data_IF_021838175696
#
_entry.id   IF_021838175696
#
_cell.length_a   1.000
_cell.length_b   1.000
_cell.length_c   1.000
_cell.angle_alpha   90.00
_cell.angle_beta   90.00
_cell.angle_gamma   90.00
#
_symmetry.space_group_name_H-M   'P 1'
#
loop_
_entity.id
_entity.type
_entity.pdbx_description
1 polymer ?
#
# COMPACT_ATOMS: atom_id res chain seq x y z
N UNK A 1 3.96 -36.95 -16.65
CA UNK A 1 4.67 -37.02 -17.38
C UNK A 1 5.80 -36.29 -16.50
N UNK A 2 6.96 -37.25 -16.62
CA UNK A 2 8.74 -36.91 -16.38
C UNK A 2 9.28 -36.25 -15.77
N UNK A 3 9.58 -36.77 -14.94
CA UNK A 3 11.45 -37.45 -14.47
C UNK A 3 12.45 -35.97 -14.58
N UNK A 4 13.01 -35.21 -13.21
CA UNK A 4 14.48 -35.69 -12.40
C UNK A 4 15.46 -34.95 -13.62
N UNK A 5 16.44 -34.09 -13.00
CA UNK A 5 17.24 -35.13 -11.49
C UNK A 5 18.04 -34.35 -10.96
N UNK A 6 18.52 -34.07 -9.28
CA UNK A 6 19.94 -34.99 -9.37
C UNK A 6 20.58 -33.36 -8.81
N UNK A 7 21.49 -33.22 -7.74
CA UNK A 7 22.36 -32.68 -6.91
C UNK A 7 23.49 -32.02 -7.63
N UNK A 8 24.63 -31.39 -6.28
CA UNK A 8 25.93 -32.09 -6.61
C UNK A 8 26.54 -31.06 -5.32
N UNK A 9 27.04 -32.03 -4.45
CA UNK A 9 27.92 -31.71 -3.54
C UNK A 9 29.29 -30.78 -4.29
N UNK A 10 30.25 -29.62 -3.80
CA UNK A 10 31.67 -30.01 -3.48
C UNK A 10 32.26 -29.39 -1.75
N UNK A 11 32.82 -30.17 -1.30
CA UNK A 11 33.41 -30.09 -0.71
C UNK A 11 35.06 -29.80 -0.83
N UNK A 12 35.79 -29.07 0.06
CA UNK A 12 37.34 -29.03 -0.18
C UNK A 12 37.88 -28.57 1.15
N UNK A 13 38.32 -29.56 1.66
CA UNK A 13 39.08 -29.35 2.99
C UNK A 13 40.42 -28.57 2.76
N UNK A 14 41.20 -27.84 3.44
CA UNK A 14 42.81 -28.59 3.93
C UNK A 14 43.53 -27.33 3.77
N UNK A 15 44.25 -27.82 5.05
CA UNK A 15 45.86 -27.08 5.44
C UNK A 15 46.27 -26.12 6.34
N UNK A 16 46.60 -25.69 6.59
CA UNK A 16 47.90 -25.97 7.71
C UNK A 16 48.04 -25.47 9.36
N UNK A 17 48.30 -26.56 9.64
CA UNK A 17 48.62 -26.67 11.97
C UNK A 17 49.70 -25.62 11.83
N UNK A 18 49.45 -25.18 12.90
CA UNK A 18 51.20 -25.84 13.99
C UNK A 18 51.11 -24.72 15.11
N UNK A 19 50.94 -25.10 16.29
CA UNK A 19 51.15 -24.78 17.80
C UNK A 19 52.74 -24.95 17.69
N UNK A 20 52.88 -23.66 18.86
CA UNK A 20 54.17 -23.87 19.50
C UNK A 20 53.79 -22.70 21.27
N UNK A 21 53.75 -23.97 22.32
CA UNK A 21 53.19 -23.43 23.85
C UNK A 21 54.54 -23.01 24.22
N UNK A 22 54.67 -23.07 25.95
CA UNK A 22 55.07 -22.96 26.89
C UNK A 22 56.04 -21.64 27.13
N UNK A 23 56.01 -21.23 28.39
CA UNK A 23 55.75 -21.11 29.62
C UNK A 23 56.21 -20.61 30.88
N UNK A 24 56.11 -20.07 32.08
CA UNK A 24 56.32 -19.36 32.78
C UNK A 24 57.97 -19.28 32.99
N UNK A 25 58.36 -17.70 33.65
CA UNK A 25 58.89 -18.31 34.91
C UNK A 25 58.88 -16.54 35.85
N UNK A 26 59.36 -16.86 36.86
CA UNK A 26 59.17 -15.34 38.10
C UNK A 26 60.43 -14.93 38.24
N UNK A 27 60.38 -13.45 38.56
CA UNK A 27 61.45 -12.71 39.52
C UNK A 27 62.66 -13.50 40.04
N UNK A 28 63.74 -12.48 41.40
CA UNK A 28 63.70 -11.69 40.86
C UNK A 28 65.44 -10.76 41.62
N UNK A 29 65.62 -9.60 41.81
CA UNK A 29 66.74 -9.39 42.79
C UNK A 29 67.66 -8.86 42.14
N UNK A 30 68.55 -7.38 41.98
CA UNK A 30 69.06 -7.21 43.21
C UNK A 30 70.04 -5.91 42.77
N UNK A 31 69.82 -5.08 43.80
CA UNK A 31 70.54 -4.01 44.77
C UNK A 31 71.48 -3.09 43.46
N UNK A 32 71.18 -1.92 43.15
CA UNK A 32 71.92 -0.82 44.22
C UNK A 32 73.38 -0.33 44.23
N UNK A 33 73.91 1.16 45.12
CA UNK A 33 73.17 2.09 45.60
C UNK A 33 73.52 3.56 44.75
N UNK A 34 73.13 4.53 45.13
CA UNK A 34 74.11 5.67 45.63
C UNK A 34 73.82 7.27 44.73
N UNK A 35 72.87 8.07 44.68
CA UNK A 35 73.75 9.16 45.31
C UNK A 35 74.80 10.05 44.82
N UNK A 36 74.44 11.48 44.49
CA UNK A 36 74.74 12.05 45.26
C UNK A 36 74.10 13.50 44.67
N UNK A 37 73.58 14.77 44.94
CA UNK A 37 73.48 16.38 44.50
C UNK A 37 75.16 16.58 44.79
N UNK A 38 75.53 17.05 42.97
CA UNK A 38 76.52 18.81 43.63
C UNK A 38 75.72 19.77 42.72
N UNK A 39 75.20 20.73 43.76
CA UNK A 39 75.04 22.26 43.68
C UNK A 39 76.16 22.45 43.12
N UNK A 40 75.88 23.37 42.00
CA UNK A 40 77.36 24.29 41.98
C UNK A 40 76.62 26.01 41.97
N UNK A 41 77.48 25.61 43.44
CA UNK A 41 77.57 27.73 43.93
C UNK A 41 78.63 27.96 42.79
N UNK A 42 77.98 28.83 42.42
CA UNK A 42 79.24 30.14 41.75
C UNK A 42 80.23 30.46 42.40
N UNK A 43 81.17 30.29 42.99
CA UNK A 43 81.74 30.94 43.75
C UNK A 43 82.21 32.05 43.14
N UNK A 44 82.14 33.24 42.95
CA UNK A 44 82.11 34.66 42.53
C UNK A 44 83.64 35.18 43.89
N UNK A 45 84.30 34.23 43.95
CA UNK A 45 85.91 34.83 44.92
C UNK A 45 86.94 36.15 43.80
N UNK A 46 86.53 37.01 44.42
CA UNK A 46 87.27 37.98 43.58
C UNK A 46 88.72 37.90 43.26
N UNK A 47 89.58 38.38 42.58
CA UNK A 47 90.91 38.81 42.40
C UNK A 47 90.80 39.36 40.82
N UNK A 48 91.16 40.53 40.88
CA UNK A 48 91.97 41.71 42.04
C UNK A 48 91.57 43.02 40.67
N UNK A 49 91.15 43.99 41.25
CA UNK A 49 91.37 44.96 40.94
C UNK A 49 92.37 45.66 41.74
N UNK A 50 93.50 45.72 40.64
CA UNK A 50 94.63 47.43 41.11
C UNK A 50 95.18 47.66 42.37
N UNK A 51 96.06 46.76 43.35
CA UNK A 51 97.02 47.42 42.85
C UNK A 51 98.02 48.71 43.86
N UNK A 52 98.13 48.26 45.13
CA UNK A 52 98.99 49.12 45.84
C UNK A 52 100.03 47.80 46.42
N UNK A 53 101.13 48.91 46.19
CA UNK A 53 103.09 48.35 46.13
C UNK A 53 103.14 47.05 45.77
N UNK A 54 104.02 47.36 44.23
CA UNK A 54 105.59 47.35 45.11
C UNK A 54 106.37 47.17 43.55
N UNK A 55 107.57 48.76 43.78
CA UNK A 55 108.77 48.70 42.90
C UNK A 55 109.69 47.96 42.96
N UNK A 56 109.13 46.96 41.94
CA UNK A 56 110.36 45.88 42.21
C UNK A 56 110.85 45.45 40.02
N UNK A 57 111.56 46.54 40.14
CA UNK A 57 112.52 46.54 39.10
C UNK A 57 113.30 45.11 38.72
N UNK A 58 113.01 44.09 37.91
CA UNK A 58 113.58 43.21 37.01
C UNK A 58 112.79 43.01 35.78
N UNK A 59 113.49 43.25 34.77
CA UNK A 59 113.06 43.23 33.20
C UNK A 59 113.13 41.96 33.11
N UNK A 60 111.41 41.36 32.68
CA UNK A 60 111.46 40.34 32.21
C UNK A 60 112.55 40.52 31.20
N UNK A 61 112.88 38.54 30.93
CA UNK A 61 113.40 38.15 29.85
C UNK A 61 113.01 38.16 28.65
N UNK A 62 113.34 38.92 27.98
CA UNK A 62 112.59 39.13 26.27
C UNK A 62 113.39 38.09 25.50
N UNK A 63 112.40 37.41 26.21
CA UNK A 63 112.26 35.72 25.61
C UNK A 63 112.36 35.46 23.71
N UNK A 64 113.42 36.14 22.99
CA UNK A 64 112.84 35.65 21.48
C UNK A 64 112.46 34.79 20.76
N UNK A 65 111.51 34.37 20.70
CA UNK A 65 110.88 33.07 20.58
C UNK A 65 111.64 32.83 18.82
N UNK A 66 111.57 31.45 18.56
CA UNK A 66 111.81 31.20 16.97
C UNK A 66 111.42 31.29 16.46
N UNK A 67 111.27 31.62 15.15
CA UNK A 67 110.71 31.55 13.82
C UNK A 67 109.33 30.74 13.69
N UNK A 68 109.84 29.04 13.98
CA UNK A 68 109.29 27.87 14.06
C UNK A 68 108.13 27.94 15.27
N UNK A 69 108.13 28.37 16.51
CA UNK A 69 107.48 28.33 17.39
C UNK A 69 106.29 29.02 16.87
N UNK A 70 106.79 30.73 16.40
CA UNK A 70 105.63 31.56 15.87
C UNK A 70 104.84 30.94 15.02
N UNK A 71 105.37 30.34 14.40
CA UNK A 71 104.25 29.82 13.20
C UNK A 71 103.62 28.37 13.37
N UNK A 72 104.01 27.79 14.47
CA UNK A 72 103.19 26.37 15.21
C UNK A 72 102.01 27.41 16.40
N UNK A 73 102.87 28.26 17.01
CA UNK A 73 101.53 29.05 17.71
C UNK A 73 100.43 29.90 16.52
N UNK A 74 100.62 29.96 15.12
CA UNK A 74 99.74 30.56 14.40
C UNK A 74 98.97 29.20 14.41
N UNK A 75 99.39 28.60 13.75
CA UNK A 75 98.75 27.64 13.60
C UNK A 75 97.96 27.06 14.33
N UNK A 76 97.89 26.69 15.40
CA UNK A 76 97.07 26.30 16.23
C UNK A 76 96.13 27.29 16.74
N UNK A 77 96.35 29.11 16.79
CA UNK A 77 95.49 29.74 16.70
C UNK A 77 94.20 29.69 15.54
N UNK A 78 94.89 29.19 14.63
CA UNK A 78 93.70 29.27 12.94
C UNK A 78 93.04 27.93 13.19
N UNK A 79 93.60 26.66 13.86
CA UNK A 79 92.88 25.44 14.30
C UNK A 79 91.85 25.63 15.53
N UNK A 80 91.89 26.53 16.48
CA UNK A 80 91.02 26.96 17.12
C UNK A 80 90.08 27.19 16.79
N UNK A 81 90.34 28.30 16.19
CA UNK A 81 89.29 29.03 15.93
C UNK A 81 88.30 28.48 14.97
N UNK A 82 89.15 27.41 13.96
CA UNK A 82 88.33 26.86 12.99
C UNK A 82 87.30 25.44 13.71
N UNK A 83 87.81 24.82 15.05
CA UNK A 83 87.05 24.39 15.86
C UNK A 83 85.94 24.97 16.42
N UNK A 84 86.09 26.41 16.79
CA UNK A 84 85.09 27.43 17.16
C UNK A 84 84.07 26.97 16.49
N UNK A 85 84.37 27.42 15.15
CA UNK A 85 83.36 27.42 13.99
C UNK A 85 83.02 25.85 13.48
N UNK A 86 83.19 25.34 13.34
CA UNK A 86 82.56 23.85 13.13
C UNK A 86 81.74 23.16 14.45
N UNK A 87 81.89 23.60 15.92
CA UNK A 87 81.03 23.50 16.94
C UNK A 87 79.39 24.33 17.32
N UNK A 88 79.93 25.35 16.68
CA UNK A 88 78.84 26.78 16.17
C UNK A 88 77.84 26.21 15.13
N UNK A 89 78.55 25.41 13.92
CA UNK A 89 78.26 24.69 12.80
C UNK A 89 77.43 23.83 13.42
N UNK A 90 77.82 22.70 13.93
CA UNK A 90 77.02 21.73 15.04
C UNK A 90 76.03 21.84 15.45
N UNK A 91 76.08 22.24 16.54
CA UNK A 91 74.85 23.60 17.32
C UNK A 91 73.74 23.47 16.28
N UNK A 92 73.98 24.69 15.67
CA UNK A 92 73.07 24.82 14.82
C UNK A 92 72.44 23.99 13.82
N UNK A 93 73.13 22.62 13.52
CA UNK A 93 72.27 21.82 12.52
C UNK A 93 71.85 20.72 13.44
N UNK A 94 71.97 20.23 14.75
CA UNK A 94 71.49 19.90 15.82
C UNK A 94 70.04 20.31 16.05
N UNK A 95 69.95 21.93 16.07
CA UNK A 95 68.80 22.47 16.18
C UNK A 95 67.88 22.15 15.53
N UNK A 96 68.78 22.47 13.74
CA UNK A 96 67.14 22.21 12.94
C UNK A 96 66.93 20.97 12.68
N UNK A 97 67.92 20.05 13.28
CA UNK A 97 67.48 18.59 13.03
C UNK A 97 66.11 18.02 13.93
N UNK A 98 66.57 18.45 15.56
CA UNK A 98 65.13 18.53 15.96
C UNK A 98 63.73 19.28 15.79
N UNK A 99 63.94 20.47 15.49
CA UNK A 99 62.90 20.85 14.63
C UNK A 99 62.36 20.14 13.47
N UNK A 100 62.81 19.52 12.47
CA UNK A 100 62.90 18.67 10.96
C UNK A 100 62.10 17.37 11.91
N UNK A 101 62.22 16.78 13.25
CA UNK A 101 61.97 15.60 13.82
C UNK A 101 60.86 15.30 14.44
N UNK A 102 60.66 17.37 14.87
CA UNK A 102 59.37 17.39 15.53
C UNK A 102 58.00 17.62 14.65
N UNK A 103 58.74 18.52 13.42
CA UNK A 103 58.09 18.63 12.37
C UNK A 103 57.72 17.04 11.63
N UNK A 104 58.57 16.58 11.86
CA UNK A 104 57.84 14.96 10.87
C UNK A 104 56.56 14.46 11.90
N UNK A 105 57.27 13.99 13.31
CA UNK A 105 56.15 13.60 14.56
C UNK A 105 55.02 14.60 14.23
N UNK A 106 54.86 15.69 14.04
CA UNK A 106 53.48 16.38 13.97
C UNK A 106 52.88 15.73 13.08
N UNK A 107 53.56 15.79 11.19
CA UNK A 107 52.71 15.60 10.33
C UNK A 107 52.36 13.94 10.26
N UNK A 108 53.36 12.88 11.18
CA UNK A 108 52.59 11.94 11.39
C UNK A 108 51.36 11.82 12.05
N UNK A 109 51.29 11.80 13.46
CA UNK A 109 50.08 12.54 13.69
C UNK A 109 49.00 13.15 12.90
N UNK A 110 48.86 13.88 12.04
CA UNK A 110 48.22 14.63 11.18
C UNK A 110 47.56 13.85 10.29
N UNK A 111 48.61 12.44 9.54
CA UNK A 111 48.47 11.86 8.96
C UNK A 111 47.45 10.63 9.50
N UNK A 112 47.74 10.42 10.99
CA UNK A 112 46.85 9.15 11.66
C UNK A 112 45.67 10.02 11.48
N UNK A 113 45.16 11.49 12.29
CA UNK A 113 44.24 11.85 12.18
C UNK A 113 43.19 11.48 11.17
N UNK A 114 43.79 12.37 10.13
CA UNK A 114 43.21 12.36 8.40
C UNK A 114 42.73 10.88 8.16
N UNK A 115 43.72 10.02 8.37
CA UNK A 115 42.75 8.59 8.36
C UNK A 115 41.58 7.99 9.16
N UNK A 116 41.69 8.56 10.13
CA UNK A 116 40.97 8.12 11.01
C UNK A 116 39.64 9.07 10.87
N UNK A 117 39.82 10.27 9.80
CA UNK A 117 38.59 11.21 9.86
C UNK A 117 37.51 9.89 8.63
N UNK A 118 38.56 10.11 7.48
CA UNK A 118 38.30 9.47 6.06
C UNK A 118 37.67 8.03 6.77
N UNK A 119 38.16 6.91 7.31
CA UNK A 119 37.44 5.57 8.05
C UNK A 119 35.81 6.25 8.53
N UNK A 120 36.00 7.24 9.32
CA UNK A 120 34.47 7.55 9.77
C UNK A 120 34.18 7.92 8.75
N UNK A 121 34.32 9.11 7.92
CA UNK A 121 33.92 9.71 6.95
C UNK A 121 32.86 8.11 5.73
N UNK A 122 33.66 7.45 5.47
CA UNK A 122 33.81 6.05 4.47
C UNK A 122 32.39 5.10 5.07
N UNK A 123 32.82 5.19 6.27
CA UNK A 123 31.89 4.17 7.25
C UNK A 123 30.14 4.72 7.11
N UNK A 124 30.23 6.08 7.52
CA UNK A 124 28.87 6.44 6.99
C UNK A 124 28.36 6.93 5.46
N UNK A 125 28.99 6.80 5.08
CA UNK A 125 28.98 6.87 3.31
C UNK A 125 28.29 5.57 3.27
N UNK A 126 29.15 4.42 3.46
CA UNK A 126 28.29 3.29 3.33
C UNK A 126 27.19 2.99 3.86
N UNK A 127 26.81 3.64 5.09
CA UNK A 127 26.00 3.18 6.19
C UNK A 127 24.51 4.14 5.36
N UNK A 128 24.66 5.47 5.09
CA UNK A 128 23.95 6.08 4.49
C UNK A 128 23.33 5.89 3.13
N UNK A 129 23.95 5.03 2.35
CA UNK A 129 24.07 4.22 0.92
C UNK A 129 23.20 3.15 1.05
N UNK A 130 22.92 2.61 1.99
CA UNK A 130 22.91 1.06 2.49
C UNK A 130 21.39 1.61 2.73
N UNK A 131 21.07 2.45 3.70
CA UNK A 131 19.81 3.10 4.14
C UNK A 131 18.99 3.13 3.01
N UNK A 132 19.51 4.67 2.14
CA UNK A 132 18.97 5.25 0.82
C UNK A 132 18.27 3.70 -0.34
N UNK A 133 19.48 2.80 -0.19
CA UNK A 133 18.56 1.39 -1.12
C UNK A 133 17.73 1.40 -0.71
N UNK A 134 17.73 0.98 0.82
CA UNK A 134 16.74 0.24 1.21
C UNK A 134 14.96 1.19 1.37
N UNK A 135 15.28 2.41 1.35
CA UNK A 135 14.19 3.28 1.47
C UNK A 135 14.18 3.33 0.05
N UNK A 136 14.31 2.99 -0.99
CA UNK A 136 14.77 2.75 -2.97
C UNK A 136 13.52 2.16 -2.67
N UNK A 137 14.14 0.64 -2.68
CA UNK A 137 13.45 -0.71 -2.69
C UNK A 137 11.99 -0.48 -2.37
N UNK A 138 11.88 -0.38 -0.72
CA UNK A 138 10.20 -0.19 0.12
C UNK A 138 9.40 0.96 -0.63
N UNK A 139 10.13 1.85 -1.16
CA UNK A 139 9.22 2.96 -1.82
C UNK A 139 8.90 2.08 -3.40
N UNK A 140 9.49 1.60 -4.03
CA UNK A 140 9.54 0.95 -5.17
C UNK A 140 8.27 -0.49 -4.99
N UNK A 141 8.19 -1.21 -4.46
CA UNK A 141 7.63 -2.16 -3.21
C UNK A 141 6.22 -1.52 -3.27
N UNK A 142 6.27 -0.53 -2.60
CA UNK A 142 4.71 0.26 -2.40
C UNK A 142 4.18 1.04 -3.34
N UNK A 143 4.91 1.34 -4.38
CA UNK A 143 4.21 2.12 -5.27
C UNK A 143 3.79 0.84 -6.22
N UNK A 144 4.29 -0.26 -6.11
CA UNK A 144 3.73 -1.70 -6.88
C UNK A 144 2.56 -2.10 -6.49
N UNK A 145 2.53 -2.02 -5.03
CA UNK A 145 0.83 -2.35 -4.28
C UNK A 145 -0.16 -1.40 -4.84
N UNK A 146 0.44 -0.07 -4.39
CA UNK A 146 -0.57 1.22 -4.63
C UNK A 146 -1.37 1.01 -6.34
N UNK A 147 -0.52 0.88 -7.24
CA UNK A 147 -1.19 0.27 -8.40
C UNK A 147 -1.50 -0.77 -8.62
N UNK A 148 -1.43 -1.69 -7.93
CA UNK A 148 -2.03 -3.12 -8.15
C UNK A 148 -3.76 -3.16 -7.43
N UNK A 149 -3.58 -2.17 -6.09
CA UNK A 149 -4.98 -1.84 -5.58
C UNK A 149 -5.40 -0.97 -6.08
N UNK A 150 -5.00 0.30 -7.00
CA UNK A 150 -6.07 1.15 -7.70
C UNK A 150 -6.95 0.29 -8.99
N UNK A 151 -5.60 -0.60 -9.86
CA UNK A 151 -6.05 -1.82 -10.68
C UNK A 151 -7.29 -2.58 -10.20
N UNK A 152 -7.57 -2.92 -8.95
CA UNK A 152 -8.85 -3.98 -7.96
C UNK A 152 -9.62 -3.25 -7.83
N UNK A 153 -9.56 -1.70 -7.23
CA UNK A 153 -10.30 -0.95 -7.42
C UNK A 153 -11.45 -0.54 -8.36
N UNK A 154 -10.48 -0.19 -9.27
CA UNK A 154 -11.31 0.45 -10.66
C UNK A 154 -12.26 -1.00 -10.76
N UNK A 155 -11.42 -2.32 -11.27
CA UNK A 155 -11.95 -3.33 -11.17
C UNK A 155 -13.59 -3.78 -10.38
N UNK A 156 -13.23 -3.65 -9.21
CA UNK A 156 -14.34 -3.52 -8.34
C UNK A 156 -15.71 -2.47 -8.89
N UNK A 157 -15.29 -1.28 -9.11
CA UNK A 157 -15.99 -0.35 -9.20
C UNK A 157 -16.94 -1.02 -10.50
N UNK A 158 -16.47 -1.36 -11.65
CA UNK A 158 -16.87 -1.57 -12.73
C UNK A 158 -18.03 -2.88 -12.29
N UNK A 159 -17.62 -4.25 -11.56
CA UNK A 159 -18.37 -5.28 -11.21
C UNK A 159 -19.47 -4.50 -10.51
N UNK A 160 -19.64 -3.69 -9.30
CA UNK A 160 -20.75 -3.04 -8.95
C UNK A 160 -21.27 -2.66 -9.95
N UNK A 161 -20.73 -1.37 -10.55
CA UNK A 161 -21.88 -0.76 -12.00
C UNK A 161 -22.75 -2.37 -12.87
N UNK A 162 -21.75 -2.79 -12.88
CA UNK A 162 -22.33 -4.28 -13.85
C UNK A 162 -23.67 -4.54 -13.25
N UNK A 163 -23.32 -5.01 -11.91
CA UNK A 163 -24.36 -5.95 -11.13
C UNK A 163 -25.49 -4.90 -10.65
N UNK A 164 -25.33 -3.71 -10.56
CA UNK A 164 -26.52 -2.87 -10.36
C UNK A 164 -27.48 -2.03 -11.74
N UNK A 165 -26.59 -2.75 -12.60
CA UNK A 165 -27.16 -2.40 -13.99
C UNK A 165 -28.25 -3.59 -14.48
N UNK A 166 -27.26 -5.10 -13.89
CA UNK A 166 -28.23 -6.22 -14.13
C UNK A 166 -29.44 -6.47 -12.87
N UNK A 167 -29.17 -5.41 -11.68
CA UNK A 167 -30.49 -5.61 -11.07
C UNK A 167 -31.62 -4.83 -11.16
N UNK A 168 -31.09 -4.00 -11.88
CA UNK A 168 -32.36 -2.53 -12.37
C UNK A 168 -33.00 -2.98 -13.52
N UNK A 169 -32.04 -3.87 -14.41
CA UNK A 169 -32.54 -4.81 -15.23
C UNK A 169 -33.65 -6.03 -15.28
N UNK A 170 -33.29 -6.75 -14.40
CA UNK A 170 -34.06 -7.42 -13.46
C UNK A 170 -35.21 -6.92 -13.01
N UNK A 171 -34.97 -5.70 -12.02
CA UNK A 171 -36.72 -5.62 -11.65
C UNK A 171 -37.40 -4.63 -12.51
N UNK A 172 -37.13 -4.07 -14.02
CA UNK A 172 -37.90 -3.78 -14.78
C UNK A 172 -38.63 -4.74 -15.70
N UNK A 173 -37.66 -5.78 -15.31
CA UNK A 173 -38.39 -7.09 -16.03
C UNK A 173 -39.70 -8.04 -15.11
N UNK A 174 -39.47 -7.90 -14.12
CA UNK A 174 -40.16 -8.37 -13.57
C UNK A 174 -41.38 -7.42 -13.30
N UNK A 175 -41.25 -6.13 -12.53
CA UNK A 175 -42.22 -5.26 -12.84
C UNK A 175 -43.28 -5.30 -14.14
N UNK A 176 -42.78 -5.58 -15.46
CA UNK A 176 -43.68 -5.73 -16.37
C UNK A 176 -44.15 -7.13 -16.42
N UNK A 177 -43.52 -8.06 -15.72
CA UNK A 177 -44.37 -9.75 -16.05
C UNK A 177 -45.53 -9.06 -14.68
N UNK A 178 -44.86 -8.62 -13.94
CA UNK A 178 -46.23 -8.64 -12.50
C UNK A 178 -47.58 -8.09 -13.16
N UNK A 179 -46.97 -6.71 -13.48
CA UNK A 179 -48.09 -5.60 -14.57
C UNK A 179 -48.75 -6.64 -15.39
N UNK A 180 -48.73 -7.36 -16.59
CA UNK A 180 -49.14 -8.36 -17.34
C UNK A 180 -49.85 -9.09 -16.42
N UNK A 181 -49.52 -9.56 -15.39
CA UNK A 181 -49.85 -10.69 -14.49
C UNK A 181 -51.50 -9.94 -13.96
N UNK A 182 -50.99 -9.29 -13.43
CA UNK A 182 -52.21 -8.09 -12.96
C UNK A 182 -53.05 -7.80 -13.66
N UNK A 183 -52.77 -7.25 -14.55
CA UNK A 183 -53.83 -7.29 -15.90
C UNK A 183 -54.72 -8.33 -16.16
N UNK A 184 -54.36 -9.77 -16.59
CA UNK A 184 -54.36 -10.72 -16.76
C UNK A 184 -55.84 -11.36 -15.62
N UNK A 185 -54.98 -11.08 -14.67
CA UNK A 185 -56.05 -11.22 -13.08
C UNK A 185 -57.87 -10.27 -12.90
N UNK A 186 -57.37 -8.94 -13.37
CA UNK A 186 -58.42 -8.37 -13.61
C UNK A 186 -59.42 -8.31 -14.77
N UNK A 187 -58.91 -8.90 -15.85
CA UNK A 187 -59.37 -9.48 -17.19
C UNK A 187 -60.50 -10.85 -16.47
N UNK A 188 -59.66 -11.77 -15.65
CA UNK A 188 -59.98 -12.64 -15.32
C UNK A 188 -61.67 -12.42 -13.97
N UNK A 189 -61.09 -11.59 -13.87
CA UNK A 189 -62.28 -10.93 -12.53
C UNK A 189 -63.29 -10.52 -13.20
N UNK A 190 -63.12 -9.32 -14.50
CA UNK A 190 -64.01 -9.37 -15.62
C UNK A 190 -65.07 -10.24 -15.76
N UNK A 191 -64.52 -10.92 -16.13
CA UNK A 191 -64.61 -12.25 -17.34
C UNK A 191 -65.95 -13.31 -16.25
N UNK A 192 -65.23 -13.52 -15.09
CA UNK A 192 -65.83 -14.04 -14.00
C UNK A 192 -67.39 -13.35 -13.23
N UNK A 193 -66.85 -12.40 -13.33
CA UNK A 193 -68.65 -11.47 -13.24
C UNK A 193 -69.44 -10.96 -14.26
N UNK A 194 -68.98 -11.24 -15.69
CA UNK A 194 -69.76 -11.48 -16.28
C UNK A 194 -70.28 -12.45 -17.13
N UNK A 195 -69.73 -13.70 -16.36
CA UNK A 195 -70.38 -15.14 -16.65
C UNK A 195 -70.98 -15.28 -15.48
N UNK A 196 -71.44 -14.84 -14.37
CA UNK A 196 -72.34 -14.94 -13.54
C UNK A 196 -73.69 -14.97 -13.61
N UNK A 197 -74.15 -13.90 -14.35
CA UNK A 197 -75.34 -14.16 -15.36
C UNK A 197 -76.10 -15.04 -16.11
N UNK A 198 -74.87 -15.45 -17.43
CA UNK A 198 -75.30 -16.29 -18.37
C UNK A 198 -75.84 -17.66 -17.32
N UNK A 199 -75.23 -17.93 -16.65
CA UNK A 199 -74.83 -18.79 -15.56
C UNK A 199 -75.99 -19.50 -14.65
N UNK A 200 -76.94 -17.70 -14.31
CA UNK A 200 -77.91 -18.05 -13.36
C UNK A 200 -79.21 -18.32 -14.64
N UNK A 201 -78.79 -17.42 -15.60
CA UNK A 201 -79.97 -17.72 -16.87
C UNK A 201 -80.15 -19.19 -17.15
N UNK A 202 -78.84 -19.94 -17.27
CA UNK A 202 -79.16 -21.26 -17.68
C UNK A 202 -79.61 -22.41 -16.92
N UNK A 203 -79.78 -22.06 -15.66
CA UNK A 203 -80.14 -22.47 -14.20
C UNK A 203 -81.78 -22.13 -14.52
N UNK A 204 -82.15 -20.79 -14.83
CA UNK A 204 -83.89 -20.78 -15.00
C UNK A 204 -84.28 -21.56 -16.40
N UNK A 205 -83.28 -21.56 -17.39
CA UNK A 205 -83.83 -22.23 -18.49
C UNK A 205 -83.98 -23.38 -18.81
N UNK A 206 -82.90 -24.34 -17.57
CA UNK A 206 -83.23 -25.66 -17.27
C UNK A 206 -84.50 -25.72 -16.42
N UNK A 207 -84.72 -25.16 -16.04
CA UNK A 207 -86.02 -25.39 -14.79
C UNK A 207 -87.36 -24.98 -15.57
N UNK A 208 -87.54 -24.15 -16.66
CA UNK A 208 -88.00 -23.79 -17.73
C UNK A 208 -88.40 -25.18 -18.53
N UNK A 209 -87.24 -25.53 -18.86
CA UNK A 209 -87.53 -26.48 -20.05
C UNK A 209 -87.72 -28.24 -18.80
N UNK A 210 -87.29 -28.36 -18.05
CA UNK A 210 -88.01 -29.36 -17.02
C UNK A 210 -89.36 -28.77 -17.17
N UNK A 211 -90.50 -27.96 -16.87
CA UNK A 211 -91.67 -27.91 -16.69
C UNK A 211 -91.91 -27.86 -17.95
N UNK A 212 -91.68 -27.59 -19.22
CA UNK A 212 -91.95 -27.93 -20.39
C UNK A 212 -91.99 -29.11 -21.28
N UNK A 213 -91.06 -30.16 -20.49
CA UNK A 213 -90.84 -31.73 -20.88
C UNK A 213 -91.68 -32.22 -19.97
N UNK A 214 -92.47 -31.69 -18.79
CA UNK A 214 -92.88 -32.76 -18.25
C UNK A 214 -94.28 -33.55 -18.66
N UNK A 215 -94.35 -34.90 -18.62
CA UNK A 215 -95.35 -35.33 -19.26
C UNK A 215 -97.10 -35.38 -19.42
N UNK A 216 -97.17 -34.77 -17.80
CA UNK A 216 -97.89 -34.70 -17.53
C UNK A 216 -98.92 -32.99 -17.81
N UNK A 217 -98.14 -32.34 -18.58
CA UNK A 217 -98.44 -30.78 -19.06
C UNK A 217 -98.65 -31.05 -20.61
N UNK A 218 -100.60 -31.16 -20.76
CA UNK A 218 -101.04 -30.95 -22.51
C UNK A 218 -100.40 -29.29 -23.17
N UNK A 219 -100.42 -29.65 -24.33
CA UNK A 219 -99.36 -28.53 -25.02
C UNK A 219 -100.53 -27.30 -25.29
N UNK A 220 -102.01 -27.27 -24.51
CA UNK A 220 -102.71 -25.91 -24.60
C UNK A 220 -102.40 -25.60 -23.45
N UNK A 221 -101.63 -26.18 -22.25
CA UNK A 221 -101.66 -25.21 -20.71
C UNK A 221 -99.69 -25.06 -20.58
N UNK A 222 -99.27 -25.48 -21.44
CA UNK A 222 -97.43 -24.77 -21.49
C UNK A 222 -97.74 -23.69 -21.30
N UNK A 223 -98.07 -22.52 -22.56
CA UNK A 223 -98.00 -21.43 -22.55
C UNK A 223 -98.56 -20.01 -21.80
N UNK A 224 -99.80 -20.49 -20.99
CA UNK A 224 -100.14 -19.79 -19.60
C UNK A 224 -99.53 -20.19 -18.34
N UNK A 225 -99.01 -21.49 -18.68
CA UNK A 225 -98.05 -21.85 -16.97
C UNK A 225 -97.06 -21.50 -17.18
N UNK A 226 -96.26 -21.36 -18.05
CA UNK A 226 -94.52 -20.73 -17.94
C UNK A 226 -94.71 -19.44 -18.61
N UNK A 227 -95.76 -19.09 -18.93
CA UNK A 227 -95.80 -16.95 -19.15
C UNK A 227 -94.76 -16.40 -18.04
N UNK A 228 -95.27 -16.71 -17.16
CA UNK A 228 -94.44 -15.92 -16.04
C UNK A 228 -93.08 -16.12 -15.34
N UNK A 229 -92.21 -17.71 -15.69
CA UNK A 229 -91.32 -17.72 -16.03
C UNK A 229 -90.34 -17.60 -17.15
N UNK A 230 -90.89 -16.65 -18.01
CA UNK A 230 -90.43 -16.37 -19.52
C UNK A 230 -90.20 -14.85 -19.55
N UNK A 231 -91.63 -14.31 -18.70
CA UNK A 231 -91.34 -13.02 -18.21
C UNK A 231 -90.40 -12.68 -17.13
N UNK A 232 -89.61 -13.36 -16.19
CA UNK A 232 -88.87 -13.10 -15.45
C UNK A 232 -87.32 -13.48 -16.07
N UNK A 233 -87.11 -14.38 -17.31
CA UNK A 233 -86.44 -14.62 -18.07
C UNK A 233 -86.27 -13.67 -18.52
N UNK A 234 -86.95 -12.49 -19.00
CA UNK A 234 -86.86 -11.72 -20.23
C UNK A 234 -86.24 -10.37 -19.02
N UNK A 235 -87.13 -10.04 -17.74
CA UNK A 235 -86.92 -9.15 -16.88
C UNK A 235 -85.09 -9.66 -16.55
N UNK A 236 -84.77 -10.44 -16.54
CA UNK A 236 -83.59 -10.80 -16.13
C UNK A 236 -82.40 -10.65 -16.66
N UNK A 237 -82.90 -10.68 -18.34
CA UNK A 237 -81.38 -10.27 -19.66
C UNK A 237 -81.96 -8.56 -19.46
N UNK A 238 -82.80 -8.29 -19.49
CA UNK A 238 -82.97 -6.79 -19.47
C UNK A 238 -82.32 -5.93 -18.74
N UNK A 239 -82.08 -6.31 -17.69
CA UNK A 239 -81.39 -6.25 -16.37
C UNK A 239 -79.74 -5.86 -16.51
N UNK A 240 -79.59 -6.43 -17.72
CA UNK A 240 -78.07 -6.90 -18.19
C UNK A 240 -77.92 -5.96 -19.23
N UNK A 241 -78.56 -5.41 -19.74
CA UNK A 241 -78.33 -4.56 -21.09
C UNK A 241 -77.36 -4.18 -21.23
N UNK A 242 -76.26 -3.48 -22.11
CA UNK A 242 -74.97 -2.93 -21.15
C UNK A 242 -75.35 -1.13 -21.33
N UNK A 243 -74.82 -0.44 -20.70
CA UNK A 243 -75.35 0.96 -21.33
C UNK A 243 -74.22 1.47 -22.35
N UNK A 244 -74.52 1.51 -23.41
CA UNK A 244 -73.79 1.62 -24.36
C UNK A 244 -72.76 3.23 -24.81
N UNK A 245 -73.77 4.04 -23.83
CA UNK A 245 -73.35 5.59 -23.74
C UNK A 245 -71.76 5.63 -22.83
N UNK A 246 -71.18 4.83 -22.02
CA UNK A 246 -70.14 4.92 -21.46
C UNK A 246 -69.17 4.61 -21.81
N UNK A 247 -68.89 4.23 -23.41
CA UNK A 247 -67.70 3.65 -24.35
C UNK A 247 -66.85 4.55 -24.69
N UNK A 248 -65.83 4.67 -23.80
CA UNK A 248 -64.69 4.86 -23.91
C UNK A 248 -63.79 3.72 -24.12
N UNK A 249 -63.29 3.38 -25.47
CA UNK A 249 -62.74 2.58 -26.07
C UNK A 249 -61.25 2.28 -25.58
N UNK A 250 -60.60 3.15 -24.93
CA UNK A 250 -59.61 3.16 -23.84
C UNK A 250 -59.33 3.69 -22.73
N UNK A 251 -59.79 3.01 -21.78
CA UNK A 251 -58.84 4.15 -19.84
C UNK A 251 -57.92 4.78 -20.15
N UNK A 252 -57.93 5.99 -19.76
CA UNK A 252 -56.55 6.95 -19.66
C UNK A 252 -55.56 6.65 -19.57
N UNK A 253 -55.44 5.47 -18.78
CA UNK A 253 -54.17 4.26 -19.04
C UNK A 253 -53.62 3.71 -20.22
N UNK A 254 -54.09 4.09 -21.22
CA UNK A 254 -53.94 3.28 -22.56
C UNK A 254 -54.29 1.85 -23.08
N UNK A 255 -55.25 1.10 -22.07
CA UNK A 255 -55.39 -0.54 -21.52
C UNK A 255 -56.97 -0.12 -22.16
N UNK A 256 -57.63 -1.26 -23.17
CA UNK A 256 -58.48 -1.60 -24.09
C UNK A 256 -59.54 -1.53 -23.12
N UNK A 257 -60.72 -1.15 -22.70
CA UNK A 257 -62.60 -1.49 -22.16
C UNK A 257 -62.96 -2.15 -22.31
N UNK A 258 -62.10 -4.16 -22.15
CA UNK A 258 -63.14 -5.22 -22.07
C UNK A 258 -64.12 -5.49 -21.59
N UNK A 259 -64.46 -4.07 -20.66
CA UNK A 259 -66.06 -4.38 -19.91
C UNK A 259 -67.15 -4.86 -20.79
N UNK A 260 -67.07 -3.55 -22.07
CA UNK A 260 -68.49 -3.54 -22.41
C UNK A 260 -68.70 -4.77 -23.76
N UNK A 261 -67.54 -5.02 -24.41
CA UNK A 261 -67.48 -6.17 -25.53
C UNK A 261 -68.14 -6.97 -24.53
N UNK A 262 -67.29 -7.66 -23.89
CA UNK A 262 -68.06 -8.70 -22.75
C UNK A 262 -69.18 -8.74 -22.43
N UNK A 263 -69.65 -7.69 -22.03
CA UNK A 263 -71.23 -7.81 -21.68
C UNK A 263 -72.03 -7.51 -22.58
N UNK A 264 -71.80 -7.03 -23.98
CA UNK A 264 -72.35 -7.00 -25.08
C UNK A 264 -72.47 -8.43 -25.99
N UNK A 265 -71.20 -9.08 -25.62
CA UNK A 265 -71.66 -10.46 -26.17
C UNK A 265 -72.72 -11.49 -25.41
N UNK A 266 -72.03 -11.69 -24.02
CA UNK A 266 -73.27 -12.12 -22.94
C UNK A 266 -74.49 -11.75 -23.44
N UNK A 267 -75.17 -9.89 -23.46
CA UNK A 267 -76.24 -9.98 -23.98
C UNK A 267 -76.94 -10.54 -24.75
N UNK A 268 -76.24 -10.64 -26.22
CA UNK A 268 -76.64 -10.92 -27.59
C UNK A 268 -77.03 -12.36 -27.09
N UNK A 269 -76.04 -13.10 -26.77
CA UNK A 269 -76.03 -14.56 -26.50
C UNK A 269 -77.70 -15.15 -25.87
N UNK A 270 -77.73 -14.53 -24.70
CA UNK A 270 -78.75 -14.52 -23.49
C UNK A 270 -80.21 -14.09 -24.10
N UNK A 271 -79.84 -12.62 -25.09
CA UNK A 271 -81.23 -12.38 -25.73
C UNK A 271 -81.74 -13.37 -26.90
N UNK A 272 -80.68 -13.98 -27.29
CA UNK A 272 -81.29 -15.28 -28.75
C UNK A 272 -81.62 -16.28 -28.09
N UNK A 273 -81.08 -16.84 -26.87
CA UNK A 273 -81.57 -18.41 -26.40
C UNK A 273 -82.90 -18.07 -25.74
N UNK A 274 -82.99 -16.77 -24.69
CA UNK A 274 -84.84 -16.07 -24.80
C UNK A 274 -85.66 -15.90 -25.57
N UNK A 275 -85.23 -15.24 -26.98
CA UNK A 275 -86.15 -15.71 -28.28
C UNK A 275 -86.33 -16.77 -28.41
N UNK A 276 -85.46 -18.01 -28.42
CA UNK A 276 -85.78 -19.46 -29.44
C UNK A 276 -86.37 -20.10 -28.06
N UNK A 277 -86.45 -19.74 -26.59
CA UNK A 277 -87.06 -20.58 -26.14
C UNK A 277 -89.02 -19.79 -25.99
N UNK A 278 -89.22 -18.99 -26.30
CA UNK A 278 -90.53 -17.48 -26.45
C UNK A 278 -91.08 -18.55 -27.49
N UNK A 279 -90.07 -18.92 -28.92
CA UNK A 279 -90.94 -19.25 -30.11
C UNK A 279 -91.16 -20.73 -30.44
N UNK A 280 -90.49 -21.68 -28.93
CA UNK A 280 -91.00 -23.31 -28.61
C UNK A 280 -91.76 -23.27 -28.68
N UNK A 281 -92.15 -22.07 -27.35
CA UNK A 281 -93.33 -22.36 -26.59
C UNK A 281 -94.80 -21.72 -27.15
N UNK A 282 -94.14 -21.24 -28.10
CA UNK A 282 -95.70 -20.65 -28.93
C UNK A 282 -96.31 -21.65 -29.80
N UNK A 283 -95.05 -22.66 -30.85
CA UNK A 283 -95.46 -23.46 -31.51
C UNK A 283 -96.21 -24.65 -30.52
#
# INVERSE_FOLDING_TARGET
MKKSPSANSINLDGCCMASVAAQRESSPVTMMPMKTAMTRDTVNASISSLGLRSQSSTPLPNIELDKTTIELIRENEQMLLRIKTLEHELDKKQILLNHAEEERKNLACNVADLRNQLGMATSKATESSGKVINYETAYTELQYTFDKLKEDSDALKEKLEEATKRERMLMQSTHSTVQRQTQMLEAFDLVKDAMKMPNTLVVFIQDVMKKFNDPALRRADRQPKLKNDIDRIESLVAMYKPDMSASAAVSPDGVPNLDIPIRQGVYSLSHVITTLLKDAIRE
#
